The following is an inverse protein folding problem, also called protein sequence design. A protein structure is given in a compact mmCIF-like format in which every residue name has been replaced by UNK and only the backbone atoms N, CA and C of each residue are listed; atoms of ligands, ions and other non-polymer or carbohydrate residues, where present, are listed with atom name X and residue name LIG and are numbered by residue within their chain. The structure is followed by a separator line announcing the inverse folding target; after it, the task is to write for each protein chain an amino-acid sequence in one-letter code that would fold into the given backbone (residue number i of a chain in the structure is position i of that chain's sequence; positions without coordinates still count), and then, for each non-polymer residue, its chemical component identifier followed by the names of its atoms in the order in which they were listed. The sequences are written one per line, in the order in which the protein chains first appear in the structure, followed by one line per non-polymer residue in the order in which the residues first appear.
data_IF_760113743960
#
_entry.id   IF_760113743960
#
_cell.length_a   1.000
_cell.length_b   1.000
_cell.length_c   1.000
_cell.angle_alpha   90.00
_cell.angle_beta   90.00
_cell.angle_gamma   90.00
#
_symmetry.space_group_name_H-M   'P 1'
#
loop_
_entity.id
_entity.type
_entity.pdbx_description
1 polymer ?
#
# COMPACT_ATOMS: atom_id res chain seq x y z
N UNK A 1 2.14 21.86 29.02
CA UNK A 1 3.02 21.24 28.10
C UNK A 1 3.29 20.75 26.74
N UNK A 2 3.46 21.51 25.80
CA UNK A 2 2.80 21.09 24.26
C UNK A 2 4.20 20.64 23.75
N UNK A 3 4.49 19.29 23.78
CA UNK A 3 5.00 18.68 22.93
C UNK A 3 5.10 18.56 21.35
N UNK A 4 6.63 19.65 21.13
CA UNK A 4 6.68 20.04 19.54
C UNK A 4 6.73 18.57 18.84
N UNK A 5 5.87 18.75 17.75
CA UNK A 5 6.15 17.76 16.73
C UNK A 5 7.55 17.31 16.17
N UNK A 6 8.60 18.21 16.12
CA UNK A 6 9.82 18.02 16.21
C UNK A 6 10.44 16.96 17.28
N UNK A 7 10.08 16.70 18.76
CA UNK A 7 10.37 16.05 19.72
C UNK A 7 9.40 14.64 19.46
N UNK A 8 8.23 14.76 19.04
CA UNK A 8 7.81 13.00 18.56
C UNK A 8 8.52 12.82 17.77
N UNK A 9 8.46 13.05 16.51
CA UNK A 9 9.22 12.87 15.60
C UNK A 9 10.73 12.00 15.38
N UNK A 10 11.54 12.94 16.24
CA UNK A 10 12.80 11.97 16.66
C UNK A 10 12.85 11.00 17.69
N UNK A 11 11.98 11.04 18.71
CA UNK A 11 11.41 9.95 19.51
C UNK A 11 11.16 8.68 18.76
N UNK A 12 9.82 8.57 18.21
CA UNK A 12 9.60 7.86 17.03
C UNK A 12 11.29 6.95 16.34
N UNK A 13 11.38 8.20 15.53
CA UNK A 13 12.63 7.58 14.75
C UNK A 13 14.04 6.97 15.59
N UNK A 14 13.80 7.46 16.76
CA UNK A 14 14.82 6.79 17.68
C UNK A 14 14.75 5.67 18.35
N UNK A 15 13.09 5.23 18.30
CA UNK A 15 12.56 3.77 19.10
C UNK A 15 12.65 2.71 17.79
N UNK A 16 12.30 3.42 16.33
CA UNK A 16 12.01 2.61 15.05
C UNK A 16 13.73 1.94 15.45
N UNK A 17 14.76 2.98 15.59
CA UNK A 17 16.09 2.80 14.98
C UNK A 17 16.56 1.72 16.30
N UNK A 18 15.86 1.88 17.15
CA UNK A 18 16.84 0.95 18.60
C UNK A 18 16.40 -0.31 18.52
N UNK A 19 15.00 -0.67 17.56
CA UNK A 19 14.24 -1.63 17.62
C UNK A 19 14.64 -2.52 16.48
N UNK A 20 15.13 -1.38 15.16
CA UNK A 20 15.68 -2.19 14.47
C UNK A 20 17.46 -2.92 14.40
N UNK A 21 18.11 -2.21 15.22
CA UNK A 21 19.17 -2.75 15.89
C UNK A 21 18.95 -3.63 16.83
N UNK A 22 17.61 -4.04 17.48
CA UNK A 22 17.69 -5.33 17.96
C UNK A 22 17.19 -6.11 17.32
N UNK A 23 16.28 -5.52 16.59
CA UNK A 23 15.95 -7.22 15.81
C UNK A 23 17.20 -7.54 15.04
N UNK A 24 17.89 -7.00 14.83
CA UNK A 24 18.90 -7.57 13.85
C UNK A 24 20.08 -8.03 14.90
N UNK A 25 20.04 -7.52 16.16
CA UNK A 25 21.24 -7.94 16.70
C UNK A 25 20.69 -9.44 17.09
N UNK A 26 19.18 -9.67 17.10
CA UNK A 26 18.62 -11.01 17.62
C UNK A 26 18.65 -11.86 16.53
N UNK A 27 18.32 -11.36 15.40
CA UNK A 27 18.88 -11.80 13.93
C UNK A 27 19.82 -12.97 13.74
N UNK A 28 20.81 -12.43 13.98
CA UNK A 28 21.97 -12.26 13.84
C UNK A 28 23.19 -13.04 15.16
N UNK A 29 22.12 -13.12 16.18
CA UNK A 29 22.96 -13.65 17.55
C UNK A 29 22.83 -15.81 17.26
N UNK A 30 22.26 -16.21 16.64
CA UNK A 30 22.15 -17.37 16.17
C UNK A 30 23.24 -17.40 14.93
N UNK A 31 23.51 -16.58 14.02
CA UNK A 31 24.25 -16.72 12.67
C UNK A 31 25.70 -16.93 12.96
N UNK A 32 26.36 -18.11 12.36
CA UNK A 32 27.47 -17.98 12.31
C UNK A 32 28.02 -17.09 10.75
N UNK A 33 28.77 -16.16 10.78
CA UNK A 33 29.24 -15.25 9.62
C UNK A 33 29.97 -15.83 8.57
N UNK A 34 30.41 -17.47 8.61
CA UNK A 34 31.36 -18.13 7.99
C UNK A 34 30.70 -19.06 6.82
N UNK A 35 29.32 -19.62 8.18
CA UNK A 35 28.30 -20.63 7.26
C UNK A 35 27.26 -19.33 6.45
N UNK A 36 26.86 -18.72 6.82
CA UNK A 36 26.24 -17.43 6.02
C UNK A 36 26.94 -16.81 4.85
N UNK A 37 28.30 -16.79 4.83
CA UNK A 37 29.54 -16.77 3.56
C UNK A 37 29.33 -17.99 2.85
N UNK A 38 29.21 -19.28 3.36
CA UNK A 38 29.38 -20.12 2.84
C UNK A 38 28.34 -20.80 1.78
N UNK A 39 27.13 -20.30 2.79
CA UNK A 39 25.58 -20.54 2.05
C UNK A 39 26.13 -19.59 0.29
N UNK A 40 25.73 -18.57 1.02
CA UNK A 40 25.82 -17.60 -0.18
C UNK A 40 27.08 -17.73 -1.43
N UNK A 41 28.06 -18.44 -1.22
CA UNK A 41 28.59 -19.25 -1.93
C UNK A 41 28.24 -20.50 -2.76
N UNK A 42 27.32 -21.35 -1.90
CA UNK A 42 27.10 -22.29 -2.88
C UNK A 42 25.77 -22.30 -3.35
N UNK A 43 25.19 -21.43 -3.49
CA UNK A 43 24.06 -20.76 -3.61
C UNK A 43 23.99 -21.25 -5.50
N UNK A 44 22.98 -21.94 -5.97
CA UNK A 44 22.85 -21.67 -7.63
C UNK A 44 22.73 -20.51 -8.52
N UNK A 45 23.42 -20.31 -9.47
CA UNK A 45 23.11 -18.62 -9.40
C UNK A 45 21.76 -19.06 -10.91
N UNK A 46 21.34 -19.97 -11.13
CA UNK A 46 20.23 -20.06 -12.02
C UNK A 46 19.00 -20.02 -10.90
N UNK A 47 19.06 -20.48 -9.78
CA UNK A 47 17.69 -19.73 -8.62
C UNK A 47 17.66 -18.42 -8.45
N UNK A 48 18.85 -17.73 -8.20
CA UNK A 48 18.85 -16.55 -8.03
C UNK A 48 18.68 -15.67 -9.15
N UNK A 49 18.61 -15.96 -10.40
CA UNK A 49 18.32 -15.33 -11.78
C UNK A 49 16.88 -15.83 -11.78
N UNK A 50 16.12 -17.09 -11.53
CA UNK A 50 14.70 -17.01 -11.48
C UNK A 50 14.14 -16.49 -10.37
N UNK A 51 14.73 -15.82 -9.46
CA UNK A 51 13.91 -15.39 -8.06
C UNK A 51 13.96 -14.17 -8.94
N UNK A 52 14.81 -13.26 -9.10
CA UNK A 52 15.05 -12.06 -10.45
C UNK A 52 14.06 -11.79 -11.44
N UNK A 53 13.83 -12.78 -11.69
CA UNK A 53 13.04 -13.12 -13.13
C UNK A 53 11.39 -13.14 -12.84
N UNK A 54 11.31 -14.03 -11.67
CA UNK A 54 9.78 -13.82 -11.02
C UNK A 54 9.65 -12.20 -10.66
N UNK A 55 10.62 -11.41 -9.82
CA UNK A 55 10.04 -10.02 -9.21
C UNK A 55 9.95 -9.21 -10.24
N UNK A 56 10.80 -9.24 -11.24
CA UNK A 56 10.07 -8.07 -12.59
C UNK A 56 8.96 -8.97 -13.36
N UNK A 57 8.66 -9.91 -13.56
CA UNK A 57 7.65 -10.56 -13.60
C UNK A 57 6.48 -10.19 -12.98
N UNK A 58 6.60 -10.27 -11.76
CA UNK A 58 5.70 -9.29 -10.64
C UNK A 58 5.08 -8.07 -10.68
N UNK A 59 6.52 -7.34 -11.17
CA UNK A 59 6.18 -6.08 -11.30
C UNK A 59 5.42 -5.74 -12.61
N UNK A 60 5.89 -6.05 -13.56
CA UNK A 60 5.03 -6.20 -14.93
C UNK A 60 3.72 -6.84 -14.97
N UNK A 61 3.36 -7.20 -14.39
CA UNK A 61 1.90 -7.75 -14.03
C UNK A 61 1.20 -7.25 -13.25
N UNK A 62 1.90 -5.93 -12.05
CA UNK A 62 1.27 -5.41 -11.27
C UNK A 62 0.92 -3.96 -12.24
N UNK A 63 1.73 -3.67 -13.15
CA UNK A 63 1.53 -2.59 -14.27
C UNK A 63 0.47 -2.83 -14.79
N UNK A 64 0.15 -3.77 -15.52
CA UNK A 64 -1.04 -4.28 -16.51
C UNK A 64 -2.18 -4.32 -15.76
N UNK A 65 -2.27 -4.99 -14.37
CA UNK A 65 -3.51 -4.93 -13.51
C UNK A 65 -3.69 -3.38 -12.99
N UNK A 66 -2.90 -2.80 -12.60
CA UNK A 66 -3.54 -1.25 -12.32
C UNK A 66 -3.58 -0.73 -13.09
N UNK A 67 -3.20 -0.87 -14.56
CA UNK A 67 -3.91 -0.57 -15.58
C UNK A 67 -5.30 -0.30 -16.35
N UNK A 68 -5.81 -1.62 -15.79
CA UNK A 68 -6.99 -2.44 -15.99
C UNK A 68 -8.10 -1.51 -15.15
N UNK A 69 -7.65 -1.02 -14.08
CA UNK A 69 -8.15 0.00 -13.06
C UNK A 69 -8.89 1.36 -13.51
N UNK A 70 -8.61 1.73 -14.78
CA UNK A 70 -8.41 3.22 -15.15
C UNK A 70 -9.81 3.15 -16.11
N UNK A 71 -10.09 1.71 -16.07
CA UNK A 71 -11.57 1.50 -17.62
C UNK A 71 -12.15 3.07 -16.98
N UNK A 72 -13.13 2.94 -18.06
CA UNK A 72 -13.22 2.58 -19.78
C UNK A 72 -11.63 3.17 -20.39
N UNK A 73 -10.91 4.53 -19.86
CA UNK A 73 -9.88 4.94 -20.06
C UNK A 73 -8.32 4.42 -19.74
N UNK A 74 -8.57 3.15 -19.88
CA UNK A 74 -7.17 2.44 -19.52
C UNK A 74 -6.27 2.18 -20.93
N UNK A 75 -6.84 1.92 -21.96
CA UNK A 75 -6.37 1.79 -23.41
C UNK A 75 -5.35 2.93 -23.82
N UNK A 76 -6.01 4.10 -23.11
CA UNK A 76 -5.51 5.61 -24.07
C UNK A 76 -3.96 5.24 -22.77
N UNK A 77 -3.64 5.30 -21.77
CA UNK A 77 -2.75 5.03 -20.62
C UNK A 77 -1.12 4.43 -21.48
N UNK A 78 -0.24 4.81 -20.96
CA UNK A 78 1.36 4.18 -21.54
C UNK A 78 1.61 3.60 -20.52
N UNK A 79 2.02 2.47 -20.98
CA UNK A 79 2.62 0.86 -20.30
C UNK A 79 4.13 1.15 -19.49
N UNK A 80 4.27 2.07 -20.38
CA UNK A 80 6.01 2.75 -19.28
C UNK A 80 5.90 4.04 -18.68
N UNK A 81 4.97 4.56 -18.77
CA UNK A 81 4.51 5.61 -17.64
C UNK A 81 3.87 4.67 -16.60
N UNK A 82 3.23 3.75 -16.42
CA UNK A 82 2.28 3.13 -15.54
C UNK A 82 3.72 2.19 -14.59
N UNK A 83 4.34 2.00 -15.56
CA UNK A 83 5.89 1.07 -14.79
C UNK A 83 6.75 1.89 -14.05
N UNK A 84 7.10 2.83 -14.67
CA UNK A 84 8.35 3.87 -14.18
C UNK A 84 7.12 4.38 -12.62
N UNK A 85 6.07 4.43 -12.56
CA UNK A 85 5.40 5.31 -11.76
C UNK A 85 5.16 3.92 -10.39
N UNK A 86 5.18 2.61 -11.22
CA UNK A 86 5.31 1.64 -10.11
C UNK A 86 6.42 1.66 -9.33
N UNK A 87 7.51 1.78 -10.16
CA UNK A 87 8.89 1.41 -9.62
C UNK A 87 9.24 2.86 -8.34
N UNK A 88 9.08 3.98 -9.64
CA UNK A 88 9.45 4.94 -8.50
C UNK A 88 8.54 4.78 -6.96
N UNK A 89 7.78 4.68 -7.29
CA UNK A 89 7.01 4.67 -5.88
C UNK A 89 7.09 3.32 -5.11
N UNK A 90 7.75 2.56 -5.63
CA UNK A 90 8.18 1.20 -4.80
C UNK A 90 9.63 1.71 -4.27
N UNK A 91 10.28 2.62 -4.95
CA UNK A 91 11.72 3.23 -4.31
C UNK A 91 11.49 4.28 -3.24
N UNK A 92 10.42 4.95 -3.50
CA UNK A 92 10.30 6.13 -2.26
C UNK A 92 9.81 5.62 -1.02
N UNK A 93 8.97 4.17 -1.48
CA UNK A 93 8.68 3.61 0.07
C UNK A 93 9.86 2.47 0.63
N UNK A 94 11.25 2.11 0.29
CA UNK A 94 12.01 2.35 0.61
C UNK A 94 13.11 3.03 1.59
N UNK A 95 12.90 4.56 0.57
CA UNK A 95 13.81 5.75 1.25
C UNK A 95 12.88 6.41 2.19
N UNK A 96 11.83 6.44 1.82
CA UNK A 96 10.99 7.37 2.91
C UNK A 96 10.42 6.44 4.00
N UNK A 97 10.40 7.13 5.10
CA UNK A 97 9.28 6.71 6.15
C UNK A 97 7.67 6.86 5.76
N UNK A 98 6.93 6.21 6.24
CA UNK A 98 5.35 6.42 6.16
C UNK A 98 5.15 5.98 4.77
N UNK A 99 5.49 5.45 3.82
CA UNK A 99 5.40 4.73 2.74
C UNK A 99 4.24 5.42 1.19
N UNK A 100 5.10 7.24 1.30
CA UNK A 100 4.71 8.13 0.87
C UNK A 100 4.42 7.80 -0.69
N UNK A 101 5.29 6.57 -1.28
CA UNK A 101 5.73 5.80 -2.55
C UNK A 101 4.36 5.68 -3.65
N UNK A 102 2.88 5.65 -3.05
CA UNK A 102 1.14 5.60 -3.01
C UNK A 102 0.98 6.99 -3.28
N UNK A 103 1.17 8.42 -3.05
CA UNK A 103 1.10 9.51 -3.20
C UNK A 103 2.00 9.83 -4.39
N UNK A 104 3.21 9.09 -4.68
CA UNK A 104 3.87 8.97 -5.79
C UNK A 104 3.75 8.65 -6.95
N UNK A 105 3.16 7.63 -6.82
CA UNK A 105 2.55 6.83 -8.25
C UNK A 105 1.35 7.37 -8.97
N UNK A 106 0.22 7.97 -7.87
CA UNK A 106 -1.03 8.88 -8.52
C UNK A 106 -0.65 10.10 -8.85
N UNK A 107 0.43 10.81 -8.00
CA UNK A 107 0.86 12.43 -8.75
C UNK A 107 1.23 11.69 -9.92
N UNK A 108 2.64 11.50 -10.23
CA UNK A 108 3.39 10.54 -11.41
C UNK A 108 2.35 10.59 -13.00
N UNK A 109 1.29 9.38 -12.52
CA UNK A 109 0.06 9.30 -13.54
C UNK A 109 -0.96 10.38 -13.42
N UNK A 110 -1.24 11.42 -12.86
CA UNK A 110 -1.82 12.95 -12.81
C UNK A 110 -1.27 13.31 -14.02
N UNK A 111 0.20 13.60 -13.61
CA UNK A 111 1.08 14.74 -14.67
C UNK A 111 1.46 13.74 -15.65
N UNK A 112 1.67 12.84 -15.68
CA UNK A 112 1.99 12.23 -17.44
C UNK A 112 0.78 11.74 -18.40
N UNK A 113 0.16 11.42 -17.78
CA UNK A 113 -1.41 10.75 -18.59
C UNK A 113 -2.44 11.73 -18.61
N UNK A 114 -2.27 12.85 -17.84
CA UNK A 114 -3.48 13.95 -17.83
C UNK A 114 -4.59 13.24 -16.96
N UNK A 115 -4.34 12.50 -16.13
CA UNK A 115 -5.54 11.36 -15.31
C UNK A 115 -5.54 12.35 -13.95
N UNK A 116 -6.81 12.47 -13.43
CA UNK A 116 -7.13 13.24 -11.96
C UNK A 116 -6.03 12.34 -11.09
N UNK A 117 -5.48 13.26 -10.17
CA UNK A 117 -4.50 12.48 -9.14
C UNK A 117 -5.67 12.05 -8.10
N UNK A 118 -6.70 12.04 -7.67
CA UNK A 118 -7.81 11.95 -6.96
C UNK A 118 -8.47 10.42 -7.36
N UNK A 119 -8.83 10.23 -8.71
CA UNK A 119 -9.12 9.28 -9.46
C UNK A 119 -7.88 8.19 -9.34
N UNK A 120 -6.31 8.16 -9.45
CA UNK A 120 -5.79 7.70 -9.49
C UNK A 120 -5.16 6.89 -8.17
N UNK A 121 -5.82 7.93 -6.80
CA UNK A 121 -5.45 7.39 -5.71
C UNK A 121 -6.23 6.52 -5.60
N UNK A 122 -7.92 6.36 -5.83
CA UNK A 122 -8.56 5.45 -6.11
C UNK A 122 -8.48 4.46 -6.56
N UNK A 123 -8.09 4.19 -7.60
CA UNK A 123 -7.74 3.30 -8.00
C UNK A 123 -6.97 2.68 -7.46
N UNK A 124 -5.67 3.14 -6.24
CA UNK A 124 -4.54 2.76 -5.27
C UNK A 124 -5.57 2.20 -4.73
N UNK A 125 -6.72 2.60 -3.71
CA UNK A 125 -7.60 2.13 -2.82
C UNK A 125 -8.10 0.72 -2.91
N UNK A 126 -8.67 0.52 -4.12
CA UNK A 126 -9.13 -0.35 -4.83
C UNK A 126 -8.07 -1.78 -4.89
N UNK A 127 -6.92 -1.56 -5.47
CA UNK A 127 -5.83 -1.88 -5.84
C UNK A 127 -6.16 -2.75 -4.07
N UNK A 128 -5.82 -2.35 -3.19
CA UNK A 128 -5.44 -2.37 -1.63
C UNK A 128 -6.05 -3.56 -1.12
N UNK A 129 -7.86 -3.06 -1.51
CA UNK A 129 -8.82 -3.72 -0.94
C UNK A 129 -8.80 -4.95 -1.62
N UNK A 130 -8.73 -5.35 -3.07
CA UNK A 130 -8.52 -6.45 -3.82
C UNK A 130 -7.39 -7.25 -2.99
N UNK A 131 -5.93 -6.26 -2.81
CA UNK A 131 -5.06 -7.62 -2.29
C UNK A 131 -5.03 -7.83 -1.22
N UNK A 132 -5.80 -7.23 -0.31
CA UNK A 132 -6.32 -7.58 1.73
C UNK A 132 -7.56 -8.58 1.33
N UNK A 133 -8.25 -8.56 0.05
CA UNK A 133 -9.37 -9.70 0.00
C UNK A 133 -8.41 -10.96 -0.42
N UNK A 134 -7.69 -11.21 -0.72
CA UNK A 134 -6.81 -11.94 -1.52
C UNK A 134 -5.70 -12.47 -0.53
N UNK A 135 -5.38 -11.85 0.03
CA UNK A 135 -4.32 -12.51 1.32
C UNK A 135 -5.56 -12.93 2.33
N UNK A 136 -6.71 -12.14 2.52
CA UNK A 136 -7.55 -13.10 3.44
C UNK A 136 -7.67 -14.56 2.84
N UNK A 137 -7.67 -14.66 1.52
CA UNK A 137 -8.62 -15.95 1.16
C UNK A 137 -7.31 -17.17 0.86
N UNK A 138 -6.06 -16.43 0.69
CA UNK A 138 -4.93 -17.53 0.73
C UNK A 138 -4.80 -17.52 1.98
N UNK A 139 -4.42 -17.05 3.42
CA UNK A 139 -4.54 -17.25 4.66
C UNK A 139 -5.71 -18.40 5.25
N UNK A 140 -6.95 -18.03 4.51
CA UNK A 140 -7.88 -19.09 4.92
C UNK A 140 -7.46 -20.56 4.57
N UNK A 141 -7.16 -20.74 3.38
CA UNK A 141 -7.10 -21.79 2.33
C UNK A 141 -5.71 -22.27 3.17
N UNK A 142 -4.71 -21.70 3.01
CA UNK A 142 -3.38 -21.90 3.99
C UNK A 142 -3.69 -23.03 5.37
N UNK A 143 -4.74 -22.24 6.11
CA UNK A 143 -5.06 -22.69 7.16
C UNK A 143 -5.96 -23.91 7.43
N UNK A 144 -7.17 -24.20 6.13
CA UNK A 144 -7.71 -25.39 5.68
C UNK A 144 -7.05 -26.32 5.39
N UNK A 145 -5.88 -26.65 4.18
CA UNK A 145 -5.15 -27.22 3.79
C UNK A 145 -3.66 -27.42 4.56
N UNK A 146 -2.94 -27.20 5.18
CA UNK A 146 -1.75 -27.02 5.84
C UNK A 146 -2.06 -27.43 7.44
N UNK A 147 -1.47 -28.78 8.14
CA UNK A 147 -1.59 -28.99 9.06
C UNK A 147 -0.59 -27.93 9.72
N UNK A 148 -0.99 -26.80 10.53
CA UNK A 148 -0.21 -25.87 10.96
C UNK A 148 -0.03 -25.98 12.46
N UNK A 149 1.21 -25.65 13.25
CA UNK A 149 0.90 -25.63 15.03
C UNK A 149 0.05 -25.09 15.21
N UNK A 150 -0.63 -25.54 16.65
CA UNK A 150 -1.79 -24.69 17.03
C UNK A 150 -1.46 -22.89 17.47
N UNK A 151 -0.51 -22.18 17.81
CA UNK A 151 0.25 -21.07 17.61
C UNK A 151 0.02 -20.41 16.37
N UNK A 152 0.32 -21.13 15.24
CA UNK A 152 0.20 -20.32 13.99
C UNK A 152 -0.64 -20.23 13.70
N UNK A 153 -1.59 -21.54 13.65
CA UNK A 153 -3.60 -21.53 13.29
C UNK A 153 -3.78 -20.38 14.20
N UNK A 154 -3.99 -20.30 15.37
CA UNK A 154 -4.57 -19.16 15.96
C UNK A 154 -3.84 -17.74 15.21
N UNK A 155 -2.96 -17.61 15.26
CA UNK A 155 -2.23 -16.50 14.92
C UNK A 155 -2.75 -16.04 13.05
N UNK A 156 -2.59 -16.93 12.29
CA UNK A 156 -3.06 -16.91 10.90
C UNK A 156 -4.88 -16.60 11.04
N UNK A 157 -5.81 -17.50 12.17
CA UNK A 157 -6.81 -16.86 12.00
C UNK A 157 -7.17 -15.80 12.77
N UNK A 158 -6.69 -15.12 13.88
CA UNK A 158 -6.93 -13.49 14.01
C UNK A 158 -6.74 -12.65 13.22
N UNK A 159 -5.39 -12.81 12.94
CA UNK A 159 -5.03 -12.04 11.34
C UNK A 159 -5.66 -11.97 10.21
N UNK A 160 -6.41 -13.14 10.26
CA UNK A 160 -7.38 -12.95 8.49
C UNK A 160 -8.50 -12.18 9.29
N UNK A 161 -9.11 -12.80 10.75
CA UNK A 161 -10.71 -11.91 11.07
C UNK A 161 -10.08 -10.45 11.06
N UNK A 162 -8.80 -9.94 11.65
CA UNK A 162 -8.50 -8.39 11.61
C UNK A 162 -8.48 -7.89 10.51
N UNK A 163 -8.00 -8.39 9.27
CA UNK A 163 -8.03 -7.99 8.03
C UNK A 163 -9.54 -8.23 7.63
N UNK A 164 -10.46 -8.95 7.56
CA UNK A 164 -11.35 -8.92 6.71
C UNK A 164 -12.75 -8.03 8.01
N UNK A 165 -12.23 -7.77 9.14
CA UNK A 165 -13.06 -6.62 9.40
C UNK A 165 -12.48 -5.47 9.32
N UNK A 166 -11.45 -4.84 8.88
CA UNK A 166 -11.13 -3.78 8.55
C UNK A 166 -11.24 -3.90 7.23
N UNK A 167 -11.61 -4.75 6.35
CA UNK A 167 -11.76 -4.65 4.69
C UNK A 167 -13.26 -4.31 5.00
N UNK A 168 -14.28 -4.63 5.57
CA UNK A 168 -15.62 -4.40 5.97
C UNK A 168 -16.07 -3.45 6.31
N UNK A 169 -15.29 -2.69 7.21
CA UNK A 169 -14.96 -1.45 7.43
C UNK A 169 -14.84 -0.29 6.43
N UNK A 170 -13.80 -0.49 5.52
CA UNK A 170 -13.39 0.25 4.76
C UNK A 170 -14.72 -0.02 3.95
N UNK A 171 -15.06 -1.24 3.18
CA UNK A 171 -16.15 -1.23 2.42
C UNK A 171 -17.54 -0.57 2.47
N UNK A 172 -18.03 -0.79 3.71
CA UNK A 172 -19.01 0.36 4.59
C UNK A 172 -18.70 1.51 4.41
N UNK A 173 -17.78 2.23 4.90
CA UNK A 173 -17.26 3.71 4.48
C UNK A 173 -17.36 3.82 3.27
N UNK A 174 -17.11 3.39 2.24
CA UNK A 174 -17.25 3.59 0.87
C UNK A 174 -18.74 3.58 0.35
N UNK A 175 -19.27 2.82 0.33
CA UNK A 175 -20.70 2.51 0.74
C UNK A 175 -21.36 3.71 1.35
N UNK A 176 -21.38 4.07 2.24
CA UNK A 176 -22.16 5.36 3.06
C UNK A 176 -21.40 7.11 2.45
N UNK A 177 -20.74 7.08 1.24
CA UNK A 177 -20.20 8.07 0.38
C UNK A 177 -21.31 8.92 0.41
N UNK A 178 -22.63 9.25 -0.09
CA UNK A 178 -23.63 9.99 0.57
C UNK A 178 -23.38 10.67 1.98
N UNK A 179 -23.66 10.12 2.67
CA UNK A 179 -23.78 10.20 4.07
C UNK A 179 -22.36 10.91 4.96
N UNK A 180 -21.58 10.01 4.15
CA UNK A 180 -20.37 11.42 4.34
C UNK A 180 -19.61 11.87 3.50
N UNK A 181 -20.18 12.81 2.34
CA UNK A 181 -20.02 13.81 2.07
C UNK A 181 -21.02 14.82 1.97
N UNK A 182 -22.13 14.26 2.50
CA UNK A 182 -23.47 15.49 3.22
C UNK A 182 -23.05 15.64 4.76
N UNK A 183 -22.57 14.90 5.74
CA UNK A 183 -21.58 15.11 6.67
C UNK A 183 -20.44 16.22 6.78
N UNK A 184 -19.42 15.82 5.79
CA UNK A 184 -18.53 16.73 5.38
C UNK A 184 -19.00 18.44 4.79
N UNK A 185 -20.09 18.20 3.99
CA UNK A 185 -21.13 19.72 3.81
C UNK A 185 -21.28 20.61 4.89
N UNK A 186 -22.27 19.60 6.09
CA UNK A 186 -22.19 20.21 7.25
C UNK A 186 -21.70 20.97 7.79
N UNK A 187 -20.56 20.06 8.19
CA UNK A 187 -19.36 20.66 8.93
C UNK A 187 -18.75 21.70 7.98
N UNK A 188 -18.30 21.33 6.82
CA UNK A 188 -18.10 23.05 6.06
C UNK A 188 -18.56 23.87 5.76
N UNK A 189 -20.04 24.11 6.17
CA UNK A 189 -20.69 24.66 6.32
C UNK A 189 -20.73 25.72 7.83
N UNK A 190 -19.75 25.32 8.52
CA UNK A 190 -19.44 25.96 9.93
C UNK A 190 -18.17 26.33 9.90
N UNK A 191 -17.22 26.00 9.05
CA UNK A 191 -15.77 26.36 8.67
C UNK A 191 -15.50 27.11 7.49
N UNK A 192 -15.98 28.90 7.64
CA UNK A 192 -15.91 29.58 6.22
C UNK A 192 -14.49 30.04 5.53
N UNK A 193 -13.58 29.00 6.17
CA UNK A 193 -12.19 28.96 5.39
C UNK A 193 -12.42 27.74 4.06
N UNK A 194 -13.34 26.95 4.05
CA UNK A 194 -13.49 26.05 3.17
C UNK A 194 -14.29 26.06 2.02
N UNK A 195 -14.41 27.59 1.59
CA UNK A 195 -15.83 27.85 0.70
C UNK A 195 -14.79 28.97 0.22
N UNK A 196 -13.65 28.88 0.24
CA UNK A 196 -12.45 30.00 -0.52
C UNK A 196 -11.52 29.05 -1.67
N UNK A 197 -11.83 27.80 -1.43
CA UNK A 197 -11.06 26.67 -1.94
C UNK A 197 -12.04 25.87 -3.30
N UNK A 198 -13.28 26.32 -3.50
CA UNK A 198 -13.83 25.41 -4.71
C UNK A 198 -14.79 24.01 -4.41
N UNK A 199 -14.42 23.74 -3.14
CA UNK A 199 -14.99 22.10 -3.18
C UNK A 199 -15.63 21.75 -3.72
N UNK A 200 -17.06 22.61 -3.65
CA UNK A 200 -18.29 22.43 -3.81
C UNK A 200 -18.31 22.07 -5.42
N UNK A 201 -17.95 22.67 -6.36
CA UNK A 201 -17.86 22.66 -7.39
C UNK A 201 -16.67 21.62 -8.01
N UNK A 202 -15.71 21.22 -7.48
CA UNK A 202 -14.43 20.01 -7.27
C UNK A 202 -15.37 18.85 -7.67
N UNK A 203 -16.49 18.39 -6.16
CA UNK A 203 -16.97 17.93 -6.00
C UNK A 203 -18.23 17.08 -7.05
N UNK A 204 -18.82 18.24 -7.48
CA UNK A 204 -19.91 17.99 -8.65
C UNK A 204 -18.95 17.35 -9.99
N UNK A 205 -17.88 18.06 -10.20
CA UNK A 205 -17.21 17.44 -11.38
C UNK A 205 -16.53 15.81 -11.12
N UNK A 206 -16.98 15.76 -9.94
CA UNK A 206 -16.40 14.12 -9.35
C UNK A 206 -17.69 13.43 -9.56
N UNK A 207 -18.65 13.69 -9.36
CA UNK A 207 -20.27 12.63 -9.38
C UNK A 207 -20.33 13.31 -10.90
N UNK A 208 -20.45 14.11 -11.52
CA UNK A 208 -20.55 14.04 -13.02
C UNK A 208 -19.89 13.23 -14.09
N UNK A 209 -18.51 12.95 -13.84
CA UNK A 209 -17.20 12.21 -14.31
C UNK A 209 -17.60 10.65 -13.60
N UNK A 210 -18.33 9.82 -13.12
CA UNK A 210 -18.91 8.27 -13.18
C UNK A 210 -20.13 8.05 -13.92
#
# INVERSE_FOLDING_TARGET
MVISRSTVRKASLAVGVALGVILLILAFRGARPTAVMTALAATDPRLVALGLVAVAATIVAKTFRWGLLFYPRHRSLRFSHLFSAIVIGQTMNLLLPARVGELGRAYLIGENEGQSKLFALGTIVVEKLLDGAMLILVLALLLLVMPLPDWLRMAGATTALALACLLVAILLLTGQRRAILAALERVGRHLPGMQRIGLPARLEVLTDSL
#
